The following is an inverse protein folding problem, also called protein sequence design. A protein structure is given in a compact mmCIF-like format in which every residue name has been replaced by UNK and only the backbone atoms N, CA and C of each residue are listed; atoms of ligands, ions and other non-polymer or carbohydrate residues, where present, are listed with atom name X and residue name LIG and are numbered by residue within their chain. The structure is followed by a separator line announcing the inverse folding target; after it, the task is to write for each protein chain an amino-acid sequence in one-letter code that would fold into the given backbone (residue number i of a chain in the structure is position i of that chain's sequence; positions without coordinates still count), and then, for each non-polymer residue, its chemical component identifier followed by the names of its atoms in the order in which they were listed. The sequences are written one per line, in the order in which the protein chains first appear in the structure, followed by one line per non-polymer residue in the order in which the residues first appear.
data_IF_292648455488
#
_entry.id   IF_292648455488
#
_cell.length_a   1.000
_cell.length_b   1.000
_cell.length_c   1.000
_cell.angle_alpha   90.00
_cell.angle_beta   90.00
_cell.angle_gamma   90.00
#
_symmetry.space_group_name_H-M   'P 1'
#
loop_
_entity.id
_entity.type
_entity.pdbx_description
1 polymer ?
#
# COMPACT_ATOMS: atom_id res chain seq x y z
N UNK A 1 -6.80 8.52 4.83
CA UNK A 1 -6.39 6.92 5.50
C UNK A 1 -6.49 6.00 3.79
N UNK A 2 -5.29 5.39 3.86
CA UNK A 2 -5.24 4.36 2.60
C UNK A 2 -6.22 3.26 2.57
N UNK A 3 -6.81 2.18 1.46
CA UNK A 3 -7.87 1.61 1.98
C UNK A 3 -6.61 0.15 0.50
N UNK A 4 -7.22 -1.03 1.11
CA UNK A 4 -6.38 -2.49 0.12
C UNK A 4 -6.32 -2.13 -0.86
N UNK A 5 -7.28 -1.80 -1.90
CA UNK A 5 -7.89 -1.27 -3.15
C UNK A 5 -6.68 -0.16 -3.64
N UNK A 6 -6.75 0.93 -2.57
CA UNK A 6 -5.54 1.61 -3.59
C UNK A 6 -3.94 1.29 -3.24
N UNK A 7 -3.60 0.35 -2.00
CA UNK A 7 -2.20 -0.13 -1.84
C UNK A 7 -2.31 -1.48 -2.99
N UNK A 8 -3.12 -1.96 -3.61
CA UNK A 8 -2.88 -2.65 -4.57
C UNK A 8 -2.84 -2.00 -5.90
N UNK A 9 -3.24 -0.64 -6.05
CA UNK A 9 -3.83 -0.38 -7.12
C UNK A 9 -1.99 0.40 -7.01
N UNK A 10 -1.78 1.37 -5.98
CA UNK A 10 -0.21 1.85 -5.89
C UNK A 10 1.17 0.64 -6.60
N UNK A 11 0.89 -0.29 -5.77
CA UNK A 11 1.97 -1.24 -6.27
C UNK A 11 1.91 -1.93 -7.80
N UNK A 12 0.82 -1.62 -8.62
CA UNK A 12 0.70 -2.34 -9.99
C UNK A 12 1.38 -1.22 -10.62
N UNK A 13 1.19 0.46 -9.94
CA UNK A 13 1.67 1.49 -10.90
C UNK A 13 2.94 1.54 -10.40
N UNK A 14 3.69 0.82 -9.26
CA UNK A 14 4.92 0.68 -8.81
C UNK A 14 5.73 -0.31 -9.35
N UNK A 15 4.67 -1.33 -10.14
CA UNK A 15 5.44 -2.08 -10.36
C UNK A 15 6.15 -3.34 -9.55
N UNK A 16 5.93 -3.14 -8.36
CA UNK A 16 6.26 -4.18 -7.54
C UNK A 16 5.58 -5.15 -7.06
N UNK A 17 5.64 -6.81 -7.15
CA UNK A 17 5.23 -7.52 -6.09
C UNK A 17 4.51 -7.45 -4.70
N UNK A 18 3.75 -8.45 -4.26
CA UNK A 18 3.21 -8.22 -2.65
C UNK A 18 4.54 -8.53 -1.85
N UNK A 19 5.62 -9.02 -2.59
CA UNK A 19 6.68 -9.64 -1.47
C UNK A 19 7.72 -8.53 -1.45
N UNK A 20 8.13 -7.76 -2.73
CA UNK A 20 8.75 -6.22 -2.79
C UNK A 20 8.35 -5.11 -1.89
N UNK A 21 6.99 -5.09 -1.74
CA UNK A 21 6.02 -4.26 -0.82
C UNK A 21 6.53 -4.53 0.46
N UNK A 22 6.46 -5.64 0.70
CA UNK A 22 6.31 -6.27 2.05
C UNK A 22 7.82 -5.80 2.63
N UNK A 23 8.94 -6.47 1.91
CA UNK A 23 10.27 -6.21 2.18
C UNK A 23 10.50 -5.01 2.55
N UNK A 24 10.28 -3.94 1.36
CA UNK A 24 10.40 -2.11 1.60
C UNK A 24 9.49 -1.93 2.54
N UNK A 25 8.30 -2.35 3.29
CA UNK A 25 7.36 -1.81 4.10
C UNK A 25 7.90 -2.32 5.53
N UNK A 26 8.45 -3.40 5.32
CA UNK A 26 8.88 -3.98 7.48
C UNK A 26 8.09 -4.57 7.22
N UNK A 27 6.95 -5.34 6.88
CA UNK A 27 5.81 -6.01 7.14
C UNK A 27 6.01 -7.36 6.54
N UNK A 28 5.08 -7.98 7.04
CA UNK A 28 4.91 -9.85 6.97
C UNK A 28 4.00 -10.02 5.10
N UNK A 29 4.38 -10.64 4.44
CA UNK A 29 3.90 -10.53 2.85
C UNK A 29 2.31 -10.93 3.25
N UNK A 30 2.06 -12.08 4.13
CA UNK A 30 0.81 -12.36 4.31
C UNK A 30 -0.33 -11.16 4.85
N UNK A 31 0.41 -10.29 5.56
CA UNK A 31 -0.28 -9.24 5.89
C UNK A 31 -0.89 -8.17 4.87
N UNK A 32 -0.25 -7.99 4.13
CA UNK A 32 -0.12 -7.49 2.72
C UNK A 32 -1.23 -7.97 2.60
N UNK A 33 -1.15 -8.96 1.61
CA UNK A 33 -1.99 -10.43 0.99
C UNK A 33 -3.36 -9.88 1.80
N UNK A 34 -4.06 -10.02 3.02
CA UNK A 34 -5.07 -9.77 3.76
C UNK A 34 -5.66 -8.58 3.37
N UNK A 35 -4.47 -7.63 3.43
CA UNK A 35 -5.09 -6.24 3.34
C UNK A 35 -5.80 -5.94 2.08
N UNK A 36 -4.73 -6.37 1.09
CA UNK A 36 -5.37 -6.19 -0.49
C UNK A 36 -6.42 -7.08 -1.18
N UNK A 37 -6.30 -7.86 -0.36
CA UNK A 37 -7.87 -8.99 -0.60
C UNK A 37 -9.22 -8.70 0.20
N UNK A 38 -8.64 -7.18 1.33
CA UNK A 38 -10.11 -6.99 1.94
C UNK A 38 -10.20 -8.16 3.34
N UNK A 39 -9.39 -9.50 3.40
CA UNK A 39 -9.84 -10.10 4.49
C UNK A 39 -9.73 -9.52 5.70
N UNK A 40 -8.69 -8.20 5.93
CA UNK A 40 -8.05 -7.69 7.03
C UNK A 40 -8.62 -6.29 6.99
N UNK A 41 -9.73 -5.41 6.97
CA UNK A 41 -9.96 -4.20 6.75
C UNK A 41 -8.39 -3.17 7.07
N UNK A 42 -7.61 -2.42 6.64
CA UNK A 42 -6.76 -1.46 7.11
C UNK A 42 -7.10 -0.61 8.53
N UNK A 43 -8.62 -0.32 8.61
CA UNK A 43 -8.68 0.21 10.20
C UNK A 43 -8.04 -0.82 11.10
N UNK A 44 -8.23 -2.40 10.60
CA UNK A 44 -7.91 -2.91 11.83
C UNK A 44 -6.85 -3.66 11.60
N UNK A 45 -5.97 -3.12 11.25
CA UNK A 45 -4.26 -3.23 10.91
C UNK A 45 -3.64 -2.14 11.96
N UNK A 46 -2.24 -2.21 12.44
CA UNK A 46 -1.86 -1.40 13.52
C UNK A 46 -1.46 -0.43 12.55
N UNK A 47 -1.26 0.72 13.66
CA UNK A 47 -0.72 2.17 12.75
C UNK A 47 0.49 1.84 11.91
N UNK A 48 1.70 1.41 12.54
CA UNK A 48 3.10 1.29 11.85
C UNK A 48 2.81 0.24 10.44
N UNK A 49 1.74 -1.07 10.68
CA UNK A 49 1.72 -1.02 9.40
C UNK A 49 0.78 -0.69 8.04
N UNK A 50 0.32 0.32 8.34
CA UNK A 50 -0.70 1.57 7.61
C UNK A 50 0.62 2.24 7.25
N UNK A 51 1.55 3.04 8.25
CA UNK A 51 2.48 3.47 7.90
C UNK A 51 3.62 2.97 6.97
N UNK A 52 4.05 2.37 7.01
CA UNK A 52 5.12 1.69 6.63
C UNK A 52 4.58 1.35 5.47
N UNK A 53 3.68 0.79 5.30
CA UNK A 53 2.77 0.30 3.80
C UNK A 53 2.75 1.66 3.22
N UNK A 54 2.50 2.94 3.14
CA UNK A 54 2.20 3.94 2.83
C UNK A 54 3.36 4.60 2.53
N UNK A 55 4.68 4.64 3.57
CA UNK A 55 5.48 5.66 2.87
C UNK A 55 6.79 4.59 1.81
N UNK A 56 6.47 3.59 1.93
CA UNK A 56 7.05 2.25 1.26
C UNK A 56 6.65 2.74 -0.20
N UNK A 57 5.16 2.73 -0.51
CA UNK A 57 4.58 3.15 -1.95
C UNK A 57 4.63 4.79 -2.31
N UNK A 58 4.99 5.44 -1.08
CA UNK A 58 5.36 7.16 -1.32
C UNK A 58 6.95 7.24 -2.15
N UNK A 59 7.85 6.37 -1.91
CA UNK A 59 9.19 6.31 -2.23
C UNK A 59 9.68 5.73 -3.58
N UNK A 60 8.10 4.92 -3.92
CA UNK A 60 8.11 4.22 -4.79
C UNK A 60 7.59 5.07 -5.84
N UNK A 61 7.39 6.01 -5.64
CA UNK A 61 7.21 7.41 -6.60
C UNK A 61 5.40 7.49 -6.34
N UNK A 62 4.50 6.68 -5.36
CA UNK A 62 3.35 6.83 -5.69
C UNK A 62 2.37 7.96 -4.94
N UNK A 63 1.45 8.48 -5.14
CA UNK A 63 0.72 9.37 -4.95
C UNK A 63 -0.25 9.22 -4.52
N UNK A 64 -0.98 9.11 -3.24
CA UNK A 64 -2.38 8.77 -2.70
C UNK A 64 -2.82 10.14 -2.82
N UNK A 65 -4.13 10.30 -3.47
CA UNK A 65 -5.30 10.83 -3.63
C UNK A 65 -5.83 11.63 -2.39
N UNK A 66 -6.08 12.57 -1.74
CA UNK A 66 -7.32 13.09 -0.87
C UNK A 66 -8.73 12.21 -1.21
N UNK A 67 -9.57 12.11 0.36
CA UNK A 67 -10.81 11.43 0.06
C UNK A 67 -11.08 10.04 -0.17
N UNK A 68 -9.92 9.37 -0.54
CA UNK A 68 -9.99 7.92 -0.89
C UNK A 68 -10.34 7.90 -2.50
N UNK A 69 -9.85 8.41 -3.16
CA UNK A 69 -10.35 8.89 -4.61
C UNK A 69 -9.68 8.14 -5.39
N UNK A 70 -8.09 7.48 -5.06
CA UNK A 70 -7.28 6.32 -5.88
C UNK A 70 -5.88 7.09 -5.37
N UNK A 71 -5.17 6.02 -6.23
CA UNK A 71 -3.46 6.33 -6.39
C UNK A 71 -3.24 6.89 -7.99
N UNK A 72 -2.02 7.84 -7.78
CA UNK A 72 -1.38 7.68 -9.04
C UNK A 72 -0.03 7.36 -8.78
N UNK A 73 1.03 8.02 -10.37
CA UNK A 73 2.65 7.59 -9.87
C UNK A 73 3.15 9.18 -10.78
N UNK A 74 3.83 9.50 -9.78
CA UNK A 74 4.73 10.53 -10.19
C UNK A 74 5.02 10.59 -11.51
N UNK A 75 4.82 11.02 -12.57
CA UNK A 75 5.73 10.99 -13.51
C UNK A 75 6.80 11.80 -13.95
N UNK A 76 8.18 11.59 -14.28
CA UNK A 76 9.28 12.61 -14.38
C UNK A 76 8.59 13.59 -15.03
#
# INVERSE_FOLDING_TARGET
MISGDQIRAGRALARLSAKELAEQAGVGLTAIQRIENGVVSIRNAKAETVEGIQRALEAAGIVFLPDGYGVTKRQP
#
